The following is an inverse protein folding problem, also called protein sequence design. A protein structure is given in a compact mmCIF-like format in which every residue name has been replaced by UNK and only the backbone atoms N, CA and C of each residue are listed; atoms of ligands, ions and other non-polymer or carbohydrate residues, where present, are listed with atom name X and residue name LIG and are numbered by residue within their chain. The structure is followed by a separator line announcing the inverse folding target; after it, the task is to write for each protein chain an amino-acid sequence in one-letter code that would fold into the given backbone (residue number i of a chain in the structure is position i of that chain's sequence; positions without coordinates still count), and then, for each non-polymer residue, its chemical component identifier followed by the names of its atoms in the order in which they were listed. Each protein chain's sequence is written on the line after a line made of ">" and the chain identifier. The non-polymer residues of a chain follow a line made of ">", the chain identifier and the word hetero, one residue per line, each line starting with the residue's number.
data_IF_428297517808
#
_entry.id   IF_428297517808
#
_cell.length_a   1.000
_cell.length_b   1.000
_cell.length_c   1.000
_cell.angle_alpha   90.00
_cell.angle_beta   90.00
_cell.angle_gamma   90.00
#
_symmetry.space_group_name_H-M   'P 1'
#
loop_
_entity.id
_entity.type
_entity.pdbx_description
1 polymer ?
#
# COMPACT_ATOMS: atom_id res chain seq x y z
N UNK A 1 13.42 18.15 -19.15
CA UNK A 1 13.66 18.63 -20.25
C UNK A 1 11.89 18.16 -21.53
N UNK A 2 11.93 18.51 -22.64
CA UNK A 2 10.96 18.93 -23.23
C UNK A 2 9.95 17.25 -22.88
N UNK A 3 10.89 16.16 -23.27
CA UNK A 3 10.25 14.74 -23.36
C UNK A 3 10.49 14.33 -22.20
N UNK A 4 10.46 14.82 -20.86
CA UNK A 4 10.00 14.18 -20.00
C UNK A 4 8.72 14.25 -19.12
N UNK A 5 7.85 13.19 -18.46
CA UNK A 5 6.09 13.05 -18.48
C UNK A 5 6.41 13.82 -16.84
N UNK A 6 6.64 15.30 -17.36
CA UNK A 6 6.32 16.36 -15.92
C UNK A 6 5.28 17.02 -16.69
N UNK A 7 4.72 18.14 -15.67
CA UNK A 7 4.30 19.45 -15.52
C UNK A 7 4.99 20.48 -15.10
N UNK A 8 5.37 21.56 -16.01
CA UNK A 8 6.16 22.70 -16.06
C UNK A 8 5.63 24.19 -15.49
N UNK A 9 6.00 24.54 -14.43
CA UNK A 9 5.55 25.82 -14.52
C UNK A 9 6.09 27.13 -15.32
N UNK A 10 5.98 27.86 -16.26
CA UNK A 10 6.45 29.11 -17.46
C UNK A 10 6.96 30.02 -16.17
N UNK A 11 6.00 30.81 -15.19
CA UNK A 11 6.35 31.82 -14.32
C UNK A 11 7.56 31.38 -13.72
N UNK A 12 7.50 30.05 -12.96
CA UNK A 12 8.69 30.10 -11.50
C UNK A 12 9.18 29.23 -11.85
N UNK A 13 9.31 28.29 -12.83
CA UNK A 13 10.31 27.23 -13.54
C UNK A 13 10.20 25.59 -12.67
N UNK A 14 8.55 26.25 -11.61
CA UNK A 14 8.97 24.34 -11.27
C UNK A 14 8.41 23.45 -11.73
N UNK A 15 8.98 22.45 -11.25
CA UNK A 15 8.82 20.98 -12.06
C UNK A 15 7.48 19.93 -10.85
N UNK A 16 6.49 19.41 -11.59
CA UNK A 16 5.49 18.74 -11.05
C UNK A 16 5.88 17.36 -11.89
N UNK A 17 6.16 16.15 -11.24
CA UNK A 17 6.11 14.67 -11.97
C UNK A 17 4.81 14.20 -11.19
N UNK A 18 4.51 13.07 -11.92
CA UNK A 18 3.38 12.44 -11.43
C UNK A 18 3.76 11.57 -9.80
N UNK A 19 2.83 11.79 -9.48
CA UNK A 19 2.88 10.77 -8.14
C UNK A 19 2.57 9.48 -8.23
N UNK A 20 4.10 8.91 -7.70
CA UNK A 20 3.92 7.40 -7.36
C UNK A 20 3.54 7.40 -6.13
N UNK A 21 1.90 6.36 -5.83
CA UNK A 21 1.95 5.83 -4.15
C UNK A 21 2.49 4.51 -3.91
N UNK A 22 3.19 4.05 -3.15
CA UNK A 22 3.35 2.77 -2.96
C UNK A 22 2.51 2.03 -2.04
N UNK A 23 2.20 0.78 -2.37
CA UNK A 23 1.48 0.12 -2.01
C UNK A 23 2.46 -1.49 -1.34
N UNK A 24 1.77 -2.31 -0.34
CA UNK A 24 2.25 -3.08 -0.12
C UNK A 24 1.06 -4.04 0.04
N UNK A 25 1.64 -6.07 -0.77
CA UNK A 25 0.18 -6.38 -0.62
C UNK A 25 0.87 -7.98 0.60
N UNK A 26 0.25 -8.33 1.10
CA UNK A 26 0.93 -9.28 1.70
C UNK A 26 0.07 -10.57 2.25
N UNK A 27 0.43 -11.54 2.25
CA UNK A 27 -0.50 -12.94 2.59
C UNK A 27 0.39 -13.25 3.88
N UNK A 28 -1.09 -13.27 5.08
CA UNK A 28 0.01 -13.81 6.74
C UNK A 28 -0.74 -15.39 6.38
N UNK A 29 0.24 -16.12 6.55
CA UNK A 29 0.39 -17.34 6.88
C UNK A 29 0.60 -18.24 8.73
N UNK A 30 -0.51 -19.15 8.97
CA UNK A 30 -0.18 -19.82 10.11
C UNK A 30 -0.14 -21.29 9.66
N UNK A 31 0.66 -21.93 9.76
CA UNK A 31 0.71 -23.33 9.51
C UNK A 31 0.07 -23.67 7.94
N UNK A 32 -0.71 -24.21 7.71
CA UNK A 32 -1.66 -24.46 6.78
C UNK A 32 -2.99 -23.60 6.54
N UNK A 33 -3.31 -22.67 6.82
CA UNK A 33 -3.94 -21.69 7.00
C UNK A 33 -2.73 -20.02 6.64
N UNK A 34 -4.35 -19.31 5.65
CA UNK A 34 -4.15 -18.14 5.28
C UNK A 34 -5.30 -17.23 5.94
N UNK A 35 -4.73 -15.95 6.18
CA UNK A 35 -5.68 -15.18 6.67
C UNK A 35 -5.90 -14.40 5.23
N UNK A 36 -7.41 -14.07 5.09
CA UNK A 36 -7.89 -13.09 4.39
C UNK A 36 -8.97 -12.61 5.01
N UNK A 37 -9.39 -11.21 4.66
CA UNK A 37 -9.87 -10.23 5.01
C UNK A 37 -11.01 -9.64 3.92
N UNK A 38 -11.96 -9.40 4.11
CA UNK A 38 -13.21 -9.00 2.93
C UNK A 38 -13.61 -7.11 3.88
N UNK A 39 -13.30 -6.57 2.54
CA UNK A 39 -14.05 -5.07 2.66
C UNK A 39 -15.18 -5.13 2.68
N UNK A 40 -15.81 -4.02 3.00
CA UNK A 40 -17.35 -3.82 2.65
C UNK A 40 -17.40 -3.57 1.10
N UNK A 41 -16.68 -2.89 0.61
CA UNK A 41 -16.77 -2.72 -0.92
C UNK A 41 -16.56 -3.42 -1.78
N UNK A 42 -16.13 -4.68 -1.22
CA UNK A 42 -15.89 -6.37 -2.10
C UNK A 42 -17.08 -7.24 -2.72
N UNK A 43 -17.17 -7.31 -3.71
CA UNK A 43 -18.32 -8.10 -3.87
C UNK A 43 -18.65 -9.21 -3.37
N UNK A 44 -20.01 -9.68 -3.37
CA UNK A 44 -20.57 -10.47 -2.43
C UNK A 44 -19.28 -12.39 -2.38
N UNK A 45 -19.00 -12.98 -1.29
CA UNK A 45 -18.12 -13.49 -1.33
C UNK A 45 -16.19 -13.47 -1.58
N UNK A 46 -16.01 -12.43 -2.23
CA UNK A 46 -15.14 -11.77 -2.41
C UNK A 46 -13.98 -11.56 -1.13
N UNK A 47 -13.01 -12.50 -1.37
CA UNK A 47 -12.05 -12.10 0.05
C UNK A 47 -10.75 -12.02 -0.46
N UNK A 48 -10.06 -11.14 0.24
CA UNK A 48 -8.24 -10.71 -0.28
C UNK A 48 -7.49 -10.69 1.05
N UNK A 49 -6.09 -10.81 0.25
CA UNK A 49 -4.62 -10.59 1.38
C UNK A 49 -5.02 -9.13 1.86
N UNK A 50 -4.53 -8.80 2.97
CA UNK A 50 -4.14 -7.56 3.49
C UNK A 50 -3.86 -6.65 2.25
N UNK A 51 -3.79 -5.48 1.91
CA UNK A 51 -2.63 -4.28 1.19
C UNK A 51 -3.27 -2.89 2.09
N UNK A 52 -2.27 -2.34 1.98
CA UNK A 52 -1.91 -1.17 2.08
C UNK A 52 -1.50 -0.01 1.44
N UNK A 53 -1.14 1.51 1.69
CA UNK A 53 -0.32 2.08 1.35
C UNK A 53 0.75 2.34 2.09
N UNK A 54 2.16 2.59 1.53
CA UNK A 54 3.27 3.03 2.56
C UNK A 54 3.32 4.71 2.83
N UNK A 55 3.22 4.85 4.09
CA UNK A 55 3.43 6.26 4.14
C UNK A 55 4.66 6.77 4.46
N UNK A 56 4.90 8.09 4.35
CA UNK A 56 5.96 8.63 4.28
C UNK A 56 7.12 8.15 5.94
N UNK A 57 8.22 7.60 5.59
CA UNK A 57 8.94 7.67 6.46
C UNK A 57 8.94 6.18 7.25
N UNK A 58 8.16 5.19 6.57
CA UNK A 58 8.46 4.14 6.49
C UNK A 58 8.81 3.02 5.53
N UNK A 59 9.35 1.68 5.95
CA UNK A 59 9.80 0.83 5.51
C UNK A 59 8.75 -0.16 4.83
N UNK A 60 8.70 -1.24 3.98
CA UNK A 60 7.41 -1.79 3.43
C UNK A 60 7.48 -2.73 4.29
N UNK A 61 8.51 -3.35 5.72
CA UNK A 61 8.45 -4.25 6.23
C UNK A 61 6.99 -3.67 8.01
N UNK A 62 7.46 -2.20 7.85
CA UNK A 62 6.78 -1.43 9.01
C UNK A 62 5.28 -1.16 8.74
N UNK A 63 5.19 -0.75 6.96
CA UNK A 63 3.64 -0.29 6.34
C UNK A 63 2.77 -2.20 6.36
N UNK A 64 3.54 -3.27 6.63
CA UNK A 64 2.86 -4.79 6.55
C UNK A 64 2.83 -4.90 8.20
N UNK A 65 2.95 -4.32 8.88
CA UNK A 65 3.54 -4.25 10.35
C UNK A 65 2.32 -3.84 10.90
N UNK A 66 2.41 -2.16 10.55
CA UNK A 66 0.99 -1.21 10.74
C UNK A 66 -0.56 -2.01 10.49
N UNK A 67 -0.09 -2.19 9.15
CA UNK A 67 -1.83 -2.86 8.04
C UNK A 67 -2.34 -3.52 8.41
N UNK A 68 -1.52 -4.33 9.28
CA UNK A 68 -2.25 -5.82 9.59
C UNK A 68 -2.51 -5.90 11.00
N UNK A 69 -2.04 -5.22 11.39
CA UNK A 69 -2.42 -4.48 12.82
C UNK A 69 -3.53 -3.44 13.23
N UNK A 70 -3.37 -2.66 11.87
CA UNK A 70 -5.04 -1.84 11.98
C UNK A 70 -6.02 -2.45 11.46
N UNK A 71 -6.12 -3.06 10.49
CA UNK A 71 -6.92 -4.13 9.85
C UNK A 71 -7.54 -4.80 10.72
N UNK A 72 -6.68 -5.64 10.89
CA UNK A 72 -7.51 -7.29 11.78
C UNK A 72 -6.99 -7.45 13.43
N UNK A 73 -6.30 -6.69 14.29
CA UNK A 73 -5.60 -6.55 14.89
C UNK A 73 -4.41 -7.74 15.46
N UNK A 74 -3.61 -8.27 14.44
CA UNK A 74 -3.00 -9.24 14.31
C UNK A 74 -1.15 -8.80 14.03
N UNK A 75 -0.55 -8.89 15.21
CA UNK A 75 1.13 -8.64 15.27
C UNK A 75 1.36 -10.02 14.41
N UNK A 76 2.58 -9.13 13.63
CA UNK A 76 3.26 -10.26 12.44
C UNK A 76 5.00 -10.09 12.38
N UNK A 77 5.33 -11.01 12.15
CA UNK A 77 6.56 -11.45 12.67
C UNK A 77 7.37 -12.80 11.97
N UNK A 78 8.57 -13.09 11.31
CA UNK A 78 9.34 -14.02 10.90
C UNK A 78 10.31 -14.48 11.74
#
# INVERSE_FOLDING_TARGET
>A
RADERARHCVACGSMAYPRLSPVVMVRVVRERQILLARAARFAPGVYSVLAGFVEAGETLEQTICREVWEEVNIRVGN
#
